data_IF_210669838052
#
_entry.id   IF_210669838052
#
_cell.length_a   1.000
_cell.length_b   1.000
_cell.length_c   1.000
_cell.angle_alpha   90.00
_cell.angle_beta   90.00
_cell.angle_gamma   90.00
#
_symmetry.space_group_name_H-M   'P 1'
#
loop_
_entity.id
_entity.type
_entity.pdbx_description
1 polymer ?
#
# COMPACT_ATOMS: atom_id res chain seq x y z
N UNK A 1 -16.84 53.46 29.11
CA UNK A 1 -15.45 52.80 29.25
C UNK A 1 -15.49 51.38 29.22
N UNK A 2 -16.91 50.42 29.42
CA UNK A 2 -16.72 48.64 29.04
C UNK A 2 -16.82 48.64 28.16
N UNK A 3 -17.03 49.49 26.66
CA UNK A 3 -17.38 49.05 25.62
C UNK A 3 -15.85 48.41 24.67
N UNK A 4 -14.80 49.55 25.64
CA UNK A 4 -13.08 49.24 24.79
C UNK A 4 -12.42 47.96 25.69
N UNK A 5 -13.44 47.35 26.46
CA UNK A 5 -12.61 46.17 27.33
C UNK A 5 -13.27 44.49 26.56
N UNK A 6 -14.56 45.06 25.90
CA UNK A 6 -15.13 44.14 25.20
C UNK A 6 -14.29 43.72 23.96
N UNK A 7 -13.85 44.62 23.03
CA UNK A 7 -12.76 44.56 22.12
C UNK A 7 -11.53 43.52 22.38
N UNK A 8 -11.07 44.21 23.62
CA UNK A 8 -9.46 43.49 23.85
C UNK A 8 -9.52 42.28 24.55
N UNK A 9 -10.64 41.91 25.23
CA UNK A 9 -10.94 40.48 25.36
C UNK A 9 -11.24 39.36 24.11
N UNK A 10 -12.26 40.48 23.18
CA UNK A 10 -11.91 39.11 21.84
C UNK A 10 -11.09 39.22 21.25
N UNK A 11 -9.88 40.08 21.27
CA UNK A 11 -8.92 39.92 20.38
C UNK A 11 -8.07 39.06 21.14
N UNK A 12 -7.96 38.68 22.49
CA UNK A 12 -7.02 37.63 23.30
C UNK A 12 -7.77 36.27 23.59
N UNK A 13 -8.91 36.23 23.12
CA UNK A 13 -9.71 34.68 22.64
C UNK A 13 -8.73 34.57 21.24
N UNK A 14 -8.70 35.07 19.87
CA UNK A 14 -8.99 34.40 18.46
C UNK A 14 -7.22 34.55 18.74
N UNK A 15 -6.47 34.96 19.43
CA UNK A 15 -4.37 34.54 19.75
C UNK A 15 -4.59 33.13 20.24
N UNK A 16 -5.70 32.70 20.74
CA UNK A 16 -5.02 31.19 21.34
C UNK A 16 -5.61 30.47 20.81
N UNK A 17 -6.78 30.50 19.48
CA UNK A 17 -6.80 29.67 18.80
C UNK A 17 -5.94 29.31 17.69
N UNK A 18 -5.18 30.41 17.21
CA UNK A 18 -4.13 29.97 15.93
C UNK A 18 -2.76 29.10 16.46
N UNK A 19 -2.68 28.41 17.21
CA UNK A 19 -2.03 27.22 17.52
C UNK A 19 -1.82 26.21 16.03
N UNK A 20 -1.21 26.79 15.01
CA UNK A 20 -0.75 25.80 13.92
C UNK A 20 0.11 24.67 14.24
N UNK A 21 -0.16 23.59 14.23
CA UNK A 21 0.15 22.41 14.98
C UNK A 21 1.71 22.60 13.75
N UNK A 22 2.75 22.14 15.10
CA UNK A 22 4.35 22.35 14.19
C UNK A 22 4.50 20.39 14.35
N UNK A 23 4.66 20.65 12.50
CA UNK A 23 5.28 19.42 12.07
C UNK A 23 6.96 19.46 11.89
N UNK A 24 7.27 18.41 11.68
CA UNK A 24 8.71 18.11 11.01
C UNK A 24 8.88 17.11 10.28
N UNK A 25 9.70 17.08 9.14
CA UNK A 25 9.96 15.87 7.89
C UNK A 25 10.50 15.03 8.80
N UNK A 26 10.50 13.81 8.57
CA UNK A 26 10.81 12.35 8.41
C UNK A 26 11.20 11.17 7.42
N UNK A 27 12.26 10.86 7.32
CA UNK A 27 12.29 9.92 6.08
C UNK A 27 12.59 8.36 7.00
N UNK A 28 12.05 7.56 6.64
CA UNK A 28 12.37 5.96 6.97
C UNK A 28 12.21 5.13 5.73
N UNK A 29 12.47 3.94 5.78
CA UNK A 29 12.82 2.81 4.62
C UNK A 29 11.23 2.31 5.22
N UNK A 30 10.50 1.97 3.86
CA UNK A 30 9.02 0.43 3.57
C UNK A 30 9.61 -0.62 2.94
N UNK A 31 10.68 -0.59 2.19
CA UNK A 31 11.24 -1.81 1.82
C UNK A 31 12.35 -1.24 1.73
N UNK A 32 13.68 -2.03 1.29
CA UNK A 32 15.01 -1.64 0.59
C UNK A 32 14.80 -0.51 -0.53
N UNK A 33 14.08 -0.64 -1.08
CA UNK A 33 13.72 0.33 -2.78
C UNK A 33 13.05 1.36 -2.86
N UNK A 34 12.01 1.47 -1.67
CA UNK A 34 10.94 2.23 -1.53
C UNK A 34 11.34 3.35 -0.09
N UNK A 35 11.60 4.45 0.04
CA UNK A 35 11.89 4.98 1.35
C UNK A 35 9.55 5.70 1.45
N UNK A 36 9.40 6.09 2.50
CA UNK A 36 8.66 7.22 2.92
C UNK A 36 9.14 8.37 3.51
N UNK A 37 8.45 9.36 3.12
CA UNK A 37 9.28 11.33 3.53
C UNK A 37 7.87 11.10 3.66
N UNK A 38 7.82 11.89 5.50
CA UNK A 38 6.59 12.67 5.61
C UNK A 38 6.67 13.62 6.84
N UNK A 39 5.48 14.41 6.99
CA UNK A 39 5.61 15.38 8.22
C UNK A 39 4.81 14.67 9.38
N UNK A 40 5.84 15.10 10.89
CA UNK A 40 4.93 14.41 11.94
C UNK A 40 5.07 14.84 13.06
N UNK A 41 3.90 15.28 13.52
CA UNK A 41 3.94 15.90 14.77
C UNK A 41 5.05 16.09 15.47
N UNK A 42 5.26 17.29 15.77
CA UNK A 42 6.72 17.45 16.58
C UNK A 42 6.59 16.76 18.11
N UNK A 43 5.56 17.45 18.29
CA UNK A 43 4.57 16.22 19.98
C UNK A 43 4.44 15.03 19.91
N UNK A 44 4.89 14.53 19.05
CA UNK A 44 4.69 12.97 18.87
C UNK A 44 4.85 12.50 17.15
N UNK A 45 6.35 12.31 17.15
CA UNK A 45 6.97 11.24 15.42
C UNK A 45 6.05 10.24 15.91
N UNK A 46 5.17 9.42 15.70
CA UNK A 46 4.43 8.18 15.07
C UNK A 46 3.41 9.10 14.50
N UNK A 47 2.77 10.34 14.67
CA UNK A 47 2.04 10.48 14.32
C UNK A 47 2.36 11.12 12.89
N UNK A 48 1.86 10.96 11.59
CA UNK A 48 1.77 11.22 10.20
C UNK A 48 0.70 12.62 10.19
N UNK A 49 1.14 13.87 10.07
CA UNK A 49 0.44 14.96 9.59
C UNK A 49 1.15 15.88 9.24
N UNK A 50 0.22 16.07 7.69
CA UNK A 50 0.67 16.69 6.52
C UNK A 50 0.96 16.08 5.58
N UNK A 51 1.87 16.59 4.38
CA UNK A 51 2.23 15.73 3.08
C UNK A 51 2.86 14.88 3.10
N UNK A 52 2.84 13.74 2.40
CA UNK A 52 3.10 12.33 2.70
C UNK A 52 3.59 12.26 0.75
N UNK A 53 5.40 11.52 0.75
CA UNK A 53 5.68 10.31 -0.80
C UNK A 53 6.01 8.93 -0.10
N UNK A 54 5.33 8.46 -0.71
CA UNK A 54 6.49 7.36 -1.01
C UNK A 54 7.18 7.43 -2.25
N UNK A 55 8.51 7.19 -1.86
CA UNK A 55 10.03 7.40 -3.09
C UNK A 55 10.80 5.87 -3.80
N UNK A 56 10.45 5.47 -4.76
CA UNK A 56 11.30 4.27 -5.16
C UNK A 56 12.67 5.16 -5.59
N UNK A 57 13.60 4.21 -5.11
CA UNK A 57 14.61 4.51 -5.78
C UNK A 57 15.58 6.12 -5.47
N UNK A 58 14.94 6.73 -4.43
CA UNK A 58 15.05 8.12 -4.08
C UNK A 58 14.75 8.99 -4.94
N UNK A 59 13.82 8.68 -6.13
CA UNK A 59 13.77 9.56 -7.27
C UNK A 59 12.07 9.58 -7.69
N UNK A 60 11.67 8.43 -7.75
CA UNK A 60 10.25 8.67 -8.37
C UNK A 60 9.37 8.47 -7.08
N UNK A 61 8.59 9.30 -6.83
CA UNK A 61 7.45 9.03 -6.60
C UNK A 61 6.49 7.71 -6.56
N UNK A 62 5.63 6.80 -5.82
CA UNK A 62 5.00 5.73 -6.03
C UNK A 62 3.65 6.11 -5.42
N UNK A 63 3.63 6.83 -4.34
CA UNK A 63 2.55 7.43 -3.55
C UNK A 63 3.14 8.93 -3.05
N UNK A 64 1.92 9.81 -3.19
CA UNK A 64 1.34 11.10 -2.63
C UNK A 64 0.51 11.40 -2.55
N UNK A 65 0.18 12.04 -1.28
CA UNK A 65 -1.24 12.66 -0.95
C UNK A 65 -1.08 13.08 0.86
N UNK A 66 -1.75 13.43 1.51
CA UNK A 66 -2.08 13.99 2.80
C UNK A 66 -2.04 13.61 3.98
N UNK A 67 -1.61 13.07 5.04
CA UNK A 67 -2.15 12.96 6.16
C UNK A 67 -2.76 13.92 7.31
N UNK A 68 -4.35 13.34 8.18
CA UNK A 68 -4.54 14.54 8.91
C UNK A 68 -4.58 13.44 10.23
N UNK A 69 -3.32 13.70 11.12
CA UNK A 69 -3.51 12.69 12.34
C UNK A 69 -3.75 11.79 12.22
N UNK A 70 -2.45 10.95 11.53
CA UNK A 70 -2.48 9.52 11.31
C UNK A 70 -3.41 9.10 10.02
N UNK A 71 -4.33 9.68 9.49
CA UNK A 71 -5.45 9.08 9.07
C UNK A 71 -4.90 9.77 7.17
N UNK A 72 -5.04 9.27 5.96
CA UNK A 72 -5.01 9.68 5.04
C UNK A 72 -6.42 10.44 4.65
N UNK A 73 -6.14 11.95 3.87
CA UNK A 73 -6.90 12.86 3.56
C UNK A 73 -6.72 13.18 2.28
N UNK A 74 -8.05 13.71 1.65
CA UNK A 74 -7.95 13.87 -0.22
C UNK A 74 -7.84 13.10 -1.02
N UNK A 75 -7.16 13.72 -1.60
CA UNK A 75 -6.63 13.16 -2.81
C UNK A 75 -5.63 12.16 -2.82
N UNK A 76 -5.56 11.36 -3.18
CA UNK A 76 -3.82 10.45 -3.16
C UNK A 76 -3.85 10.07 -4.38
N UNK A 77 -2.66 10.28 -4.93
CA UNK A 77 -1.79 9.84 -6.43
C UNK A 77 -0.92 8.30 -6.62
N UNK A 78 -1.06 7.34 -6.76
CA UNK A 78 -0.83 6.12 -6.75
C UNK A 78 -0.03 6.18 -8.45
N UNK A 79 1.63 5.58 -8.07
CA UNK A 79 2.14 5.85 -9.92
C UNK A 79 3.18 4.87 -9.90
N UNK A 80 3.52 4.34 -10.91
CA UNK A 80 3.99 3.29 -10.93
C UNK A 80 5.57 3.64 -10.96
N UNK A 81 6.86 2.75 -11.04
CA UNK A 81 7.97 3.40 -11.25
C UNK A 81 8.43 3.89 -12.19
N UNK A 82 8.14 4.14 -12.78
CA UNK A 82 8.26 5.31 -14.04
C UNK A 82 7.82 6.84 -13.87
N UNK A 83 6.92 6.95 -12.49
CA UNK A 83 6.14 8.11 -12.81
C UNK A 83 5.00 8.18 -13.38
N UNK A 84 4.32 7.29 -13.67
CA UNK A 84 3.09 7.88 -14.32
C UNK A 84 1.77 7.18 -13.70
N UNK A 85 0.89 8.11 -13.52
CA UNK A 85 -0.68 7.67 -12.59
C UNK A 85 -0.74 6.25 -13.18
N UNK A 86 -0.92 5.30 -12.00
CA UNK A 86 -1.74 4.48 -12.49
C UNK A 86 -3.22 4.29 -11.32
N UNK A 87 -3.25 5.05 -10.43
CA UNK A 87 -4.46 4.89 -9.63
C UNK A 87 -4.82 6.33 -8.85
N UNK A 88 -5.72 7.27 -8.90
CA UNK A 88 -6.84 8.50 -8.12
C UNK A 88 -7.49 8.14 -7.20
N UNK A 89 -7.05 7.88 -5.78
CA UNK A 89 -8.31 8.07 -5.14
C UNK A 89 -8.48 9.07 -3.98
N UNK A 90 -9.88 9.35 -3.68
CA UNK A 90 -10.47 10.08 -2.69
C UNK A 90 -11.20 9.79 -1.47
N UNK A 91 -9.96 9.68 -0.79
CA UNK A 91 -10.26 9.81 0.78
C UNK A 91 -11.21 10.31 1.73
N UNK A 92 -11.63 11.34 1.07
CA UNK A 92 -12.84 11.61 1.93
C UNK A 92 -13.97 11.76 0.89
N UNK A 93 -13.95 11.12 0.03
CA UNK A 93 -15.26 10.31 -0.49
C UNK A 93 -15.31 9.14 -1.25
N UNK A 94 -14.42 8.22 -0.23
CA UNK A 94 -13.88 7.20 -0.49
C UNK A 94 -14.29 6.65 -1.47
N UNK A 95 -13.74 6.80 -2.82
CA UNK A 95 -13.85 6.95 -4.27
C UNK A 95 -12.82 6.50 -5.26
N UNK A 96 -12.55 5.96 -5.77
CA UNK A 96 -11.28 5.76 -7.17
C UNK A 96 -12.17 6.65 -8.10
N UNK A 97 -11.41 7.88 -8.24
CA UNK A 97 -11.31 8.67 -9.42
C UNK A 97 -10.45 8.57 -10.92
N UNK A 98 -9.90 7.87 -10.58
CA UNK A 98 -8.85 7.10 -11.71
C UNK A 98 -8.37 5.51 -11.50
N UNK A 99 -8.41 5.05 -12.27
CA UNK A 99 -7.49 3.66 -12.29
C UNK A 99 -7.03 3.27 -13.89
N UNK A 100 -5.80 3.32 -13.96
CA UNK A 100 -5.24 2.98 -15.02
C UNK A 100 -5.52 0.89 -15.77
N UNK A 101 -5.66 0.91 -16.76
CA UNK A 101 -5.61 -0.35 -17.81
C UNK A 101 -4.53 -0.83 -17.04
N UNK A 102 -4.66 -2.12 -17.50
CA UNK A 102 -4.06 -3.60 -17.02
C UNK A 102 -2.97 -3.43 -18.55
N UNK A 103 -1.28 -3.19 -17.88
CA UNK A 103 -0.47 -3.44 -18.81
C UNK A 103 0.45 -4.95 -18.62
N UNK A 104 0.62 -5.63 -19.12
CA UNK A 104 1.04 -7.16 -19.21
C UNK A 104 2.64 -6.94 -18.46
N UNK A 105 3.01 -5.22 -18.55
CA UNK A 105 4.58 -5.34 -17.67
C UNK A 105 4.71 -4.96 -16.38
N UNK A 106 3.25 -5.93 -15.71
CA UNK A 106 3.27 -5.49 -14.19
C UNK A 106 3.64 -6.89 -13.60
N UNK A 107 4.44 -7.04 -12.47
CA UNK A 107 4.67 -8.24 -12.07
C UNK A 107 4.07 -8.65 -11.03
N UNK A 108 2.49 -7.63 -11.19
CA UNK A 108 1.36 -8.62 -10.23
C UNK A 108 0.49 -8.94 -11.24
N UNK A 109 -0.27 -10.43 -11.02
CA UNK A 109 -1.34 -10.93 -11.99
C UNK A 109 -2.03 -11.53 -10.99
N UNK A 110 -3.36 -11.51 -11.60
CA UNK A 110 -4.70 -11.47 -11.21
C UNK A 110 -5.14 -13.10 -12.06
N UNK A 111 -5.79 -14.23 -11.00
CA UNK A 111 -6.09 -15.05 -11.21
C UNK A 111 -7.69 -15.20 -10.97
N UNK A 112 -8.81 -15.50 -11.35
CA UNK A 112 -10.21 -16.04 -11.24
C UNK A 112 -10.27 -17.40 -10.88
N UNK A 113 -10.34 -17.96 -9.58
CA UNK A 113 -10.38 -19.45 -8.90
C UNK A 113 -12.10 -19.99 -9.59
N UNK A 114 -11.87 -20.01 -11.29
CA UNK A 114 -13.38 -20.67 -11.99
C UNK A 114 -12.89 -20.64 -13.09
N UNK A 115 -14.11 -21.37 -14.03
CA UNK A 115 -13.77 -21.17 -15.72
C UNK A 115 -14.01 -20.27 -15.95
N UNK A 116 -13.65 -19.75 -16.75
CA UNK A 116 -13.58 -18.32 -17.97
C UNK A 116 -14.01 -18.99 -19.56
N UNK A 117 -15.28 -18.57 -19.77
CA UNK A 117 -15.59 -18.53 -21.04
C UNK A 117 -14.86 -17.51 -22.24
N UNK A 118 -14.72 -17.14 -23.34
CA UNK A 118 -14.35 -16.48 -24.60
C UNK A 118 -15.33 -14.94 -24.00
N UNK A 119 -17.05 -15.30 -23.68
CA UNK A 119 -17.79 -14.32 -23.78
C UNK A 119 -17.91 -13.71 -22.31
N UNK A 120 -17.54 -14.20 -21.00
CA UNK A 120 -17.16 -13.86 -19.94
C UNK A 120 -16.39 -12.80 -20.04
N UNK A 121 -17.17 -11.30 -18.92
CA UNK A 121 -16.50 -10.14 -18.64
C UNK A 121 -16.32 -10.23 -17.15
N UNK A 122 -14.83 -9.95 -17.08
CA UNK A 122 -13.82 -10.55 -16.39
C UNK A 122 -13.93 -9.02 -15.33
N UNK A 123 -14.03 -8.47 -14.60
CA UNK A 123 -13.29 -6.81 -13.63
C UNK A 123 -12.57 -7.71 -12.55
N UNK A 124 -11.50 -7.37 -12.62
CA UNK A 124 -10.26 -7.57 -11.52
C UNK A 124 -10.47 -6.95 -10.20
N UNK A 125 -10.25 -7.64 -9.11
CA UNK A 125 -9.96 -7.04 -7.88
C UNK A 125 -9.38 -5.29 -7.80
N UNK A 126 -9.23 -4.49 -7.20
CA UNK A 126 -8.84 -3.39 -6.91
C UNK A 126 -8.80 -3.52 -5.59
N UNK A 127 -7.42 -3.27 -5.17
CA UNK A 127 -6.67 -2.69 -4.09
C UNK A 127 -6.54 -1.13 -4.29
N UNK A 128 -7.05 -0.28 -3.10
CA UNK A 128 -6.55 1.77 -2.78
C UNK A 128 -4.98 1.38 -2.67
N UNK A 129 -4.22 2.41 -3.24
CA UNK A 129 -2.50 2.09 -2.90
C UNK A 129 -2.36 2.19 -4.50
N UNK A 130 -3.03 1.82 -5.45
CA UNK A 130 -2.32 1.37 -6.64
C UNK A 130 -0.97 -0.33 -6.53
N UNK A 131 -0.77 -0.48 -7.25
CA UNK A 131 -0.31 -2.05 -8.09
C UNK A 131 1.17 -1.82 -7.03
N UNK A 132 2.06 -0.56 -6.72
CA UNK A 132 3.02 -0.63 -6.03
C UNK A 132 3.13 0.00 -4.61
N UNK A 133 2.28 1.10 -4.70
CA UNK A 133 2.60 0.94 -2.92
C UNK A 133 1.01 0.10 -2.22
N UNK A 134 -0.02 0.00 -2.87
CA UNK A 134 -0.98 -0.95 -2.02
C UNK A 134 -0.65 -2.03 -1.49
N UNK A 135 0.46 -2.53 -2.09
CA UNK A 135 0.91 -3.99 -1.58
C UNK A 135 2.24 -4.22 -0.93
N UNK A 136 2.43 -3.32 -0.36
CA UNK A 136 3.95 -2.93 0.49
C UNK A 136 3.73 -3.64 1.63
N UNK A 137 2.55 -3.86 2.34
CA UNK A 137 2.35 -4.15 3.68
C UNK A 137 2.48 -5.30 4.04
N UNK A 138 2.22 -6.35 2.76
CA UNK A 138 2.50 -7.59 2.69
C UNK A 138 3.32 -8.10 2.48
N UNK A 139 4.49 -7.46 2.06
CA UNK A 139 5.94 -7.55 1.80
C UNK A 139 6.57 -7.11 2.98
N UNK A 140 6.36 -6.31 3.75
CA UNK A 140 7.15 -5.95 4.93
C UNK A 140 6.67 -6.93 6.01
N UNK A 141 5.62 -7.60 6.25
CA UNK A 141 5.00 -8.27 7.21
C UNK A 141 6.18 -9.79 6.77
N UNK A 142 6.89 -10.73 5.90
CA UNK A 142 7.42 -11.29 5.61
C UNK A 142 9.40 -11.05 6.09
N UNK A 143 9.66 -12.37 6.84
CA UNK A 143 11.15 -12.43 7.20
C UNK A 143 10.91 -13.91 6.82
N UNK A 144 12.44 -14.24 6.48
CA UNK A 144 12.88 -15.43 5.71
C UNK A 144 12.89 -16.61 7.13
N UNK A 145 12.58 -17.70 7.30
CA UNK A 145 12.63 -18.60 8.65
C UNK A 145 14.05 -18.23 8.95
N UNK A 146 14.49 -18.85 10.43
CA UNK A 146 15.58 -19.01 10.57
C UNK A 146 16.64 -20.24 9.55
N UNK A 147 15.77 -21.19 9.38
CA UNK A 147 16.38 -22.26 8.34
C UNK A 147 16.44 -22.34 7.25
N UNK A 148 16.41 -21.12 6.68
CA UNK A 148 16.57 -20.51 5.32
C UNK A 148 17.74 -19.20 4.87
N UNK A 149 17.84 -18.89 6.60
CA UNK A 149 18.57 -17.74 6.81
C UNK A 149 19.81 -17.17 5.88
N UNK A 150 20.48 -18.59 5.60
CA UNK A 150 21.60 -18.93 4.64
C UNK A 150 21.40 -19.09 3.48
N UNK A 151 20.53 -19.63 2.81
CA UNK A 151 20.10 -19.49 1.35
C UNK A 151 20.66 -18.46 1.09
N UNK A 152 21.59 -17.99 -0.59
CA UNK A 152 21.69 -17.69 -1.52
C UNK A 152 20.38 -16.72 -2.06
N UNK A 153 19.46 -15.64 -1.50
CA UNK A 153 18.95 -15.06 -2.14
C UNK A 153 18.79 -14.85 -3.68
N UNK A 154 19.65 -14.65 -4.42
CA UNK A 154 19.45 -14.67 -6.11
C UNK A 154 19.31 -15.69 -6.23
N UNK A 155 19.59 -16.76 -5.89
CA UNK A 155 18.66 -18.41 -6.63
C UNK A 155 17.44 -18.27 -5.99
N UNK A 156 16.51 -17.71 -5.54
CA UNK A 156 15.79 -17.95 -5.18
C UNK A 156 14.50 -16.69 -5.66
N UNK A 157 13.27 -17.01 -6.02
CA UNK A 157 12.19 -15.95 -6.29
C UNK A 157 10.91 -15.81 -5.09
N UNK A 158 10.62 -14.80 -4.75
CA UNK A 158 9.65 -14.79 -3.92
C UNK A 158 7.81 -14.51 -4.66
N UNK A 159 6.75 -15.32 -4.77
CA UNK A 159 5.51 -14.66 -5.01
C UNK A 159 4.51 -15.05 -3.78
N UNK A 160 4.30 -13.56 -3.35
CA UNK A 160 3.49 -13.52 -2.31
C UNK A 160 2.28 -13.23 -3.09
N UNK A 161 1.37 -14.54 -2.58
CA UNK A 161 0.18 -15.20 -3.21
C UNK A 161 -0.92 -14.37 -2.10
N UNK A 162 -2.01 -13.45 -2.75
CA UNK A 162 -3.67 -13.45 -1.87
C UNK A 162 -4.67 -14.37 -2.63
N UNK A 163 -5.33 -14.74 -1.54
CA UNK A 163 -6.74 -15.01 -2.07
C UNK A 163 -7.66 -14.05 -1.41
N UNK A 164 -8.68 -13.35 -2.62
CA UNK A 164 -9.36 -12.84 -2.41
C UNK A 164 -11.17 -13.17 -2.35
N UNK A 165 -11.80 -13.21 -1.35
CA UNK A 165 -12.88 -13.76 -1.11
C UNK A 165 -13.91 -12.98 -2.24
N UNK A 166 -15.12 -13.69 -2.34
CA UNK A 166 -16.08 -12.54 -3.23
C UNK A 166 -16.82 -11.53 -3.25
N UNK A 167 -16.47 -11.25 -1.70
CA UNK A 167 -16.70 -9.90 -0.64
C UNK A 167 -15.80 -8.77 -0.60
N UNK A 168 -14.38 -9.44 -1.52
CA UNK A 168 -13.58 -8.35 -1.45
C UNK A 168 -12.47 -8.55 -0.63
N UNK A 169 -12.76 -9.42 0.63
CA UNK A 169 -12.07 -9.55 1.93
C UNK A 169 -10.44 -10.64 1.36
N UNK A 170 -9.97 -10.08 2.12
CA UNK A 170 -8.18 -10.95 2.45
C UNK A 170 -9.11 -12.71 3.18
N UNK A 171 -8.95 -13.57 2.53
CA UNK A 171 -8.65 -14.86 2.97
C UNK A 171 -8.03 -15.45 3.43
N UNK A 172 -7.04 -15.71 2.60
CA UNK A 172 -5.37 -15.90 2.49
C UNK A 172 -4.32 -15.15 2.07
N UNK A 173 -3.04 -15.49 2.63
CA UNK A 173 -2.11 -14.58 2.50
C UNK A 173 -1.01 -15.55 2.69
N UNK A 174 -0.04 -16.18 1.63
CA UNK A 174 1.00 -17.14 1.31
C UNK A 174 2.34 -16.26 0.85
N UNK A 175 3.12 -16.64 1.01
CA UNK A 175 4.63 -16.56 0.27
C UNK A 175 5.02 -18.02 -0.10
N UNK A 176 5.40 -18.10 -0.82
CA UNK A 176 5.92 -19.05 -2.20
C UNK A 176 7.22 -18.95 -2.46
N UNK A 177 8.19 -19.80 -2.12
CA UNK A 177 9.97 -19.56 -2.66
C UNK A 177 10.18 -20.60 -3.23
N UNK A 178 10.69 -20.31 -4.18
CA UNK A 178 11.10 -20.89 -5.31
C UNK A 178 12.38 -21.14 -5.97
N UNK A 179 13.01 -22.09 -6.32
CA UNK A 179 14.71 -22.18 -6.51
C UNK A 179 14.68 -22.76 -7.76
N UNK A 180 15.84 -22.10 -9.19
CA UNK A 180 15.99 -22.47 -10.36
C UNK A 180 16.51 -24.32 -10.02
N UNK A 181 16.70 -24.62 -8.69
CA UNK A 181 16.85 -26.56 -8.73
C UNK A 181 15.83 -26.85 -8.35
N UNK A 182 14.53 -26.48 -8.39
CA UNK A 182 13.22 -27.23 -8.12
C UNK A 182 13.06 -27.06 -6.46
N UNK A 183 13.78 -26.71 -6.03
CA UNK A 183 13.36 -26.30 -4.32
C UNK A 183 11.92 -25.29 -4.60
N UNK A 184 10.92 -25.87 -3.40
CA UNK A 184 9.86 -25.42 -3.45
C UNK A 184 9.34 -25.07 -1.61
N UNK A 185 9.03 -24.01 -1.61
CA UNK A 185 8.51 -24.11 -0.09
C UNK A 185 7.00 -22.82 -0.10
N UNK A 186 6.31 -23.28 0.82
CA UNK A 186 5.17 -22.44 0.66
C UNK A 186 4.79 -22.01 2.31
N UNK A 187 5.26 -20.83 2.66
CA UNK A 187 4.66 -20.24 4.13
C UNK A 187 3.54 -19.59 4.31
N UNK A 188 2.51 -19.87 5.08
CA UNK A 188 1.43 -19.21 4.98
C UNK A 188 1.41 -18.35 6.37
N UNK A 189 1.15 -17.10 5.65
CA UNK A 189 1.07 -16.24 6.66
C UNK A 189 -0.27 -15.89 7.74
N UNK A 190 0.04 -15.47 8.66
CA UNK A 190 -0.84 -15.02 9.54
C UNK A 190 -1.76 -13.78 8.96
N UNK A 191 -2.87 -14.01 8.56
CA UNK A 191 -4.08 -13.36 7.80
C UNK A 191 -4.36 -11.81 9.14
N UNK A 192 -3.52 -11.92 10.48
CA UNK A 192 -4.65 -11.07 11.30
C UNK A 192 -3.52 -9.78 11.53
N UNK A 193 -1.76 -9.93 10.81
CA UNK A 193 -1.24 -9.28 10.83
C UNK A 193 -1.07 -8.05 9.56
N UNK A 194 -1.71 -8.02 8.99
CA UNK A 194 -1.86 -6.79 8.01
C UNK A 194 -2.89 -6.02 8.82
N UNK A 195 -2.71 -4.30 8.50
CA UNK A 195 -3.99 -3.33 9.34
C UNK A 195 -5.62 -3.76 8.31
N UNK A 196 -6.73 -3.57 9.53
CA UNK A 196 -7.96 -3.58 8.09
C UNK A 196 -8.42 -3.34 6.88
N UNK A 197 -7.56 -1.68 6.46
CA UNK A 197 -7.72 -0.95 5.35
C UNK A 197 -7.12 -2.15 4.11
N UNK A 198 -6.33 -2.88 4.84
CA UNK A 198 -5.38 -3.37 3.92
C UNK A 198 -5.81 -4.82 3.71
N UNK A 199 -7.05 -5.06 4.28
CA UNK A 199 -7.54 -6.77 4.24
C UNK A 199 -8.96 -6.12 3.15
N UNK A 200 -9.16 -4.96 2.38
CA UNK A 200 -10.07 -4.33 1.69
C UNK A 200 -10.16 -4.45 0.37
N UNK A 201 -10.74 -5.15 -0.39
CA UNK A 201 -10.34 -4.93 -1.62
C UNK A 201 -12.28 -4.85 -2.44
N UNK A 202 -11.65 -4.20 -3.51
CA UNK A 202 -12.74 -3.94 -4.45
C UNK A 202 -12.97 -5.34 -5.45
N UNK A 203 -13.92 -6.45 -5.18
CA UNK A 203 -14.05 -7.52 -5.74
C UNK A 203 -13.62 -7.99 -7.19
N UNK A 204 -13.20 -9.27 -7.13
CA UNK A 204 -13.80 -9.52 -8.96
C UNK A 204 -14.60 -10.28 -8.86
N UNK A 205 -14.96 -10.26 -10.43
CA UNK A 205 -16.33 -10.24 -11.08
C UNK A 205 -16.08 -11.04 -12.44
N UNK A 206 -17.41 -12.17 -12.31
CA UNK A 206 -17.44 -12.24 -13.62
C UNK A 206 -19.37 -12.00 -14.13
N UNK A 207 -19.45 -11.67 -15.07
CA UNK A 207 -20.89 -10.89 -15.52
C UNK A 207 -20.94 -10.31 -14.54
N UNK A 208 -20.72 -9.41 -13.77
CA UNK A 208 -20.77 -9.10 -12.70
C UNK A 208 -20.97 -9.56 -11.11
N UNK A 209 -21.22 -10.89 -11.02
CA UNK A 209 -21.14 -11.42 -10.10
C UNK A 209 -20.12 -11.62 -9.15
N UNK A 210 -20.09 -11.76 -8.12
CA UNK A 210 -18.84 -11.51 -7.38
C UNK A 210 -18.03 -12.92 -7.54
N UNK A 211 -16.78 -13.00 -7.15
CA UNK A 211 -15.90 -14.20 -7.04
C UNK A 211 -14.75 -14.28 -6.80
N UNK A 212 -14.16 -15.98 -6.09
CA UNK A 212 -13.04 -15.43 -5.27
C UNK A 212 -11.77 -15.08 -6.60
N UNK A 213 -11.19 -15.07 -6.33
CA UNK A 213 -9.95 -14.93 -6.81
C UNK A 213 -8.27 -14.40 -6.39
N UNK A 214 -7.33 -14.84 -7.32
CA UNK A 214 -6.06 -14.85 -5.88
C UNK A 214 -5.07 -13.43 -6.72
N UNK A 215 -3.92 -12.68 -6.14
CA UNK A 215 -3.27 -12.08 -6.57
C UNK A 215 -1.97 -12.76 -6.10
N UNK A 216 -0.81 -12.50 -7.56
CA UNK A 216 0.00 -12.90 -6.81
C UNK A 216 1.14 -12.09 -7.18
N UNK A 217 1.95 -11.41 -6.35
CA UNK A 217 2.93 -10.53 -6.68
C UNK A 217 4.04 -10.88 -6.78
N UNK A 218 4.98 -10.62 -7.48
CA UNK A 218 6.50 -11.35 -8.14
C UNK A 218 7.35 -10.44 -7.19
N UNK A 219 8.10 -10.90 -6.33
CA UNK A 219 9.20 -10.57 -5.25
C UNK A 219 10.57 -10.95 -5.71
N UNK A 220 11.66 -10.41 -4.77
CA UNK A 220 13.15 -10.59 -4.62
C UNK A 220 12.83 -10.61 -3.50
N UNK A 221 13.86 -11.84 -2.80
CA UNK A 221 14.54 -12.11 -1.42
C UNK A 221 15.76 -10.99 -1.46
N UNK A 222 15.69 -10.16 -0.09
CA UNK A 222 16.88 -8.71 0.26
C UNK A 222 17.91 -10.06 0.72
N UNK A 223 19.08 -9.17 0.79
CA UNK A 223 20.31 -9.75 1.89
C UNK A 223 19.68 -10.10 3.10
N UNK A 224 18.76 -8.96 3.97
CA UNK A 224 18.26 -8.98 4.70
C UNK A 224 17.54 -10.22 5.52
N UNK A 225 16.81 -11.27 4.62
CA UNK A 225 15.72 -11.92 4.09
C UNK A 225 14.46 -11.43 4.09
N UNK A 226 14.30 -10.08 3.66
CA UNK A 226 12.88 -9.41 3.71
C UNK A 226 12.58 -9.57 2.20
N UNK A 227 11.33 -9.08 1.85
CA UNK A 227 10.97 -9.20 0.57
C UNK A 227 11.03 -7.46 -0.25
N UNK A 228 11.31 -7.26 -1.42
CA UNK A 228 11.08 -6.34 -1.55
C UNK A 228 10.45 -6.48 -3.40
N UNK A 229 10.31 -5.37 -3.94
CA UNK A 229 9.25 -5.82 -5.65
C UNK A 229 10.46 -5.95 -6.51
N UNK A 230 9.91 -7.04 -7.67
CA UNK A 230 10.95 -7.11 -8.18
C UNK A 230 10.94 -6.77 -9.47
N UNK A 231 11.38 -5.09 -9.37
CA UNK A 231 11.48 -3.88 -10.66
C UNK A 231 12.47 -4.29 -11.62
N UNK A 232 12.06 -3.99 -12.65
CA UNK A 232 12.73 -4.75 -14.14
C UNK A 232 12.30 -3.03 -14.26
#
# INVERSE_FOLDING_TARGET
>A
MFKNYLFTAAAILIAITCQAQETKLKTSHLTDSIDEVCHVLKSNKHIKDGLYQAVYNKITPVASGNYDNDKKVGTWRFYNTHGQVQQVYDYDKKKIAYEAPETEASNLRYFADIEIDSTDVITKPIKVGGRYYGYIPYLQLFTLPDDLKYIDPSRFNAQVELLISPLGRLAYYWVRLNSDSGYERVIHMNTNLPNEDDKIFTPCTKNGQPIACRIIITARITDEGHLDFLMR
#
